data_IF_697433578131
#
_entry.id   IF_697433578131
#
_cell.length_a   1.000
_cell.length_b   1.000
_cell.length_c   1.000
_cell.angle_alpha   90.00
_cell.angle_beta   90.00
_cell.angle_gamma   90.00
#
_symmetry.space_group_name_H-M   'P 1'
#
loop_
_entity.id
_entity.type
_entity.pdbx_description
1 polymer ?
#
# COMPACT_ATOMS: atom_id res chain seq x y z
N UNK A 1 29.37 12.60 18.32
CA UNK A 1 28.93 13.15 17.50
C UNK A 1 28.24 12.07 17.21
N UNK A 2 26.76 12.14 17.55
CA UNK A 2 25.69 10.92 17.79
C UNK A 2 25.47 10.39 16.44
N UNK A 3 25.39 9.80 15.16
CA UNK A 3 25.16 9.48 13.91
C UNK A 3 23.46 9.21 14.05
N UNK A 4 22.44 9.70 14.49
CA UNK A 4 20.88 9.87 13.86
C UNK A 4 20.51 9.15 12.49
N UNK A 5 21.42 7.22 12.78
CA UNK A 5 20.31 6.83 11.31
C UNK A 5 19.37 6.95 11.36
N UNK A 6 18.78 7.87 10.23
CA UNK A 6 16.92 8.23 10.18
C UNK A 6 17.27 6.58 9.78
N UNK A 7 15.79 6.48 10.42
CA UNK A 7 15.65 5.17 10.40
C UNK A 7 14.42 4.59 8.52
N UNK A 8 15.08 4.82 7.93
CA UNK A 8 14.63 4.25 6.25
C UNK A 8 13.34 3.64 6.52
N UNK A 9 13.25 2.50 7.04
CA UNK A 9 12.06 1.86 7.57
C UNK A 9 10.82 2.77 8.06
N UNK A 10 11.10 3.82 9.17
CA UNK A 10 10.14 4.94 9.57
C UNK A 10 9.42 5.90 8.08
N UNK A 11 10.35 6.28 6.97
CA UNK A 11 9.93 6.66 6.09
C UNK A 11 9.25 5.77 4.99
N UNK A 12 9.79 4.53 4.63
CA UNK A 12 8.66 3.63 4.36
C UNK A 12 7.14 3.30 4.41
N UNK A 13 7.45 3.01 5.80
CA UNK A 13 5.93 2.61 6.87
C UNK A 13 5.01 3.68 6.71
N UNK A 14 5.29 5.23 6.37
CA UNK A 14 4.65 6.53 6.35
C UNK A 14 4.46 6.56 5.06
N UNK A 15 5.27 6.50 3.70
CA UNK A 15 4.28 6.39 2.39
C UNK A 15 3.28 5.60 1.86
N UNK A 16 3.64 4.42 2.80
CA UNK A 16 2.67 3.25 2.82
C UNK A 16 1.30 3.13 3.35
N UNK A 17 1.29 4.12 4.56
CA UNK A 17 -0.29 4.71 4.87
C UNK A 17 -0.09 5.90 4.33
N UNK A 18 0.49 6.82 3.90
CA UNK A 18 -0.11 7.68 3.14
C UNK A 18 -1.24 7.40 2.04
N UNK A 19 -0.35 6.22 0.85
CA UNK A 19 -0.47 5.93 -0.11
C UNK A 19 -2.02 5.23 0.03
N UNK A 20 -2.15 4.11 1.31
CA UNK A 20 -3.41 3.59 1.88
C UNK A 20 -4.45 4.80 2.11
N UNK A 21 -3.94 5.98 3.09
CA UNK A 21 -5.35 7.01 3.09
C UNK A 21 -5.27 7.92 1.88
N UNK A 22 -4.53 7.51 1.06
CA UNK A 22 -5.19 8.65 -0.34
C UNK A 22 -6.22 7.45 -0.78
N UNK A 23 -5.22 6.12 -1.12
CA UNK A 23 -6.66 5.57 -1.96
C UNK A 23 -8.10 5.15 -1.24
N UNK A 24 -8.29 5.74 -0.02
CA UNK A 24 -9.50 5.28 0.77
C UNK A 24 -10.16 6.53 0.25
N UNK A 25 -9.40 7.52 0.87
CA UNK A 25 -10.35 8.93 1.21
C UNK A 25 -11.19 9.20 -0.78
N UNK A 26 -9.83 9.06 -1.76
CA UNK A 26 -10.41 8.86 -3.09
C UNK A 26 -11.58 8.41 -3.64
N UNK A 27 -11.22 7.04 -3.59
CA UNK A 27 -12.64 6.16 -3.57
C UNK A 27 -14.10 6.50 -2.85
N UNK A 28 -13.96 6.99 -1.54
CA UNK A 28 -14.88 7.72 -0.50
C UNK A 28 -15.72 8.77 -1.44
N UNK A 29 -14.65 9.54 -1.86
CA UNK A 29 -15.15 10.73 -2.68
C UNK A 29 -15.47 10.84 -4.31
N UNK A 30 -14.85 9.48 -4.67
CA UNK A 30 -15.78 9.29 -6.16
C UNK A 30 -17.05 8.59 -6.10
N UNK A 31 -17.28 7.89 -5.25
CA UNK A 31 -18.48 7.38 -4.25
C UNK A 31 -19.43 8.10 -4.27
N UNK A 32 -19.32 9.16 -3.12
CA UNK A 32 -19.79 10.49 -3.20
C UNK A 32 -20.23 10.90 -4.44
N UNK A 33 -19.75 11.63 -4.99
CA UNK A 33 -19.62 12.16 -6.39
C UNK A 33 -20.92 11.67 -7.12
N UNK A 34 -20.25 10.13 -7.58
CA UNK A 34 -21.24 9.30 -8.06
C UNK A 34 -22.94 9.48 -7.70
N UNK A 35 -22.40 9.36 -6.41
CA UNK A 35 -24.12 8.83 -5.61
C UNK A 35 -24.85 10.09 -5.49
N UNK A 36 -24.17 11.55 -5.14
CA UNK A 36 -24.22 12.46 -5.63
C UNK A 36 -25.03 13.39 -7.28
N UNK A 37 -24.32 12.44 -7.82
CA UNK A 37 -24.90 13.09 -9.37
C UNK A 37 -26.23 12.42 -9.73
N UNK A 38 -25.97 10.68 -9.25
CA UNK A 38 -27.06 9.69 -9.63
C UNK A 38 -28.42 9.74 -8.56
N UNK A 39 -28.51 10.66 -7.64
CA UNK A 39 -29.60 10.70 -6.58
C UNK A 39 -30.05 12.18 -7.52
N UNK A 40 -29.10 13.30 -8.51
CA UNK A 40 -29.62 13.86 -9.18
C UNK A 40 -30.90 13.75 -10.04
N UNK A 41 -30.64 12.66 -10.67
CA UNK A 41 -31.36 12.04 -11.64
C UNK A 41 -32.28 11.54 -11.90
N UNK A 42 -32.30 10.69 -10.26
CA UNK A 42 -33.43 10.03 -9.80
C UNK A 42 -34.41 10.21 -8.94
N UNK A 43 -33.64 11.52 -8.28
CA UNK A 43 -34.49 12.35 -7.15
C UNK A 43 -34.55 11.40 -5.72
N UNK A 44 -34.00 10.70 -5.54
CA UNK A 44 -33.65 9.84 -4.68
C UNK A 44 -32.25 9.14 -3.69
N UNK A 45 -32.14 9.85 -2.77
CA UNK A 45 -31.51 10.22 -2.01
C UNK A 45 -30.47 8.51 -1.14
N UNK A 46 -31.31 7.41 -1.49
CA UNK A 46 -30.65 6.33 -1.33
C UNK A 46 -29.84 5.77 -2.19
N UNK A 47 -29.37 6.48 -3.41
CA UNK A 47 -28.40 6.54 -4.70
C UNK A 47 -27.13 7.04 -3.72
N UNK A 48 -26.92 8.55 -3.38
CA UNK A 48 -25.87 8.93 -2.34
C UNK A 48 -25.76 7.74 -1.00
N UNK A 49 -26.43 7.31 -0.51
CA UNK A 49 -25.68 6.27 1.23
C UNK A 49 -25.08 4.96 -0.08
N UNK A 50 -25.66 4.33 -0.99
CA UNK A 50 -25.30 3.13 -1.91
C UNK A 50 -24.00 3.21 -1.91
N UNK A 51 -23.65 4.24 -2.97
CA UNK A 51 -22.55 4.79 -3.53
C UNK A 51 -21.02 5.08 -2.71
N UNK A 52 -21.73 5.64 -1.51
CA UNK A 52 -20.71 5.64 -0.47
C UNK A 52 -20.49 4.74 0.14
N UNK A 53 -21.24 3.77 0.37
CA UNK A 53 -20.66 2.82 0.97
C UNK A 53 -20.14 1.63 0.05
N UNK A 54 -19.94 1.49 -1.52
CA UNK A 54 -19.65 1.29 -2.51
C UNK A 54 -17.95 2.03 -2.27
N UNK A 55 -17.91 3.28 -2.33
CA UNK A 55 -16.85 3.80 -2.29
C UNK A 55 -15.81 3.70 -1.11
N UNK A 56 -16.43 3.32 0.19
CA UNK A 56 -15.83 3.15 1.55
C UNK A 56 -15.52 1.57 1.35
N UNK A 57 -15.70 0.72 1.10
CA UNK A 57 -15.67 -0.90 0.77
C UNK A 57 -14.77 -1.14 0.13
N UNK A 58 -14.69 -0.50 -1.73
CA UNK A 58 -13.71 -0.17 -2.27
C UNK A 58 -12.83 0.24 -2.21
N UNK A 59 -12.42 1.34 -1.56
CA UNK A 59 -11.43 2.48 -0.92
C UNK A 59 -10.69 1.01 0.36
N UNK A 60 -11.51 0.43 0.83
CA UNK A 60 -10.84 -0.17 1.98
C UNK A 60 -9.99 -1.35 1.30
N UNK A 61 -10.94 -2.28 0.75
CA UNK A 61 -10.54 -3.34 0.21
C UNK A 61 -8.55 -2.84 -1.18
N UNK A 62 -8.81 -2.07 -1.70
CA UNK A 62 -8.02 -1.71 -2.67
C UNK A 62 -7.00 -1.93 -1.58
N UNK A 63 -7.07 -0.63 -1.35
CA UNK A 63 -5.98 -0.13 0.13
C UNK A 63 -5.30 -1.07 0.69
N UNK A 64 -6.19 -2.36 1.46
CA UNK A 64 -5.22 -3.22 2.15
C UNK A 64 -5.01 -3.79 1.33
N UNK A 65 -5.36 -4.58 0.23
CA UNK A 65 -4.76 -5.40 -0.95
C UNK A 65 -3.30 -4.59 -1.09
N UNK A 66 -2.93 -3.54 -1.54
CA UNK A 66 -2.21 -2.96 -1.94
C UNK A 66 -0.84 -2.96 -0.86
N UNK A 67 -1.93 -2.22 0.59
CA UNK A 67 -0.61 -2.64 1.77
C UNK A 67 0.43 -4.22 2.01
N UNK A 68 -0.59 -4.61 2.11
CA UNK A 68 -0.73 -6.44 1.74
C UNK A 68 0.60 -7.29 0.79
N UNK A 69 0.64 -6.05 -0.47
CA UNK A 69 1.12 -6.24 -1.82
C UNK A 69 2.79 -6.17 -1.36
N UNK A 70 2.68 -4.59 -0.83
CA UNK A 70 4.09 -4.10 -0.91
C UNK A 70 4.69 -4.63 0.26
N UNK A 71 3.81 -5.10 1.71
CA UNK A 71 4.87 -5.52 2.83
C UNK A 71 5.57 -7.19 1.81
N UNK A 72 4.51 -7.91 1.31
CA UNK A 72 5.02 -9.10 0.57
C UNK A 72 6.76 -9.20 -0.24
N UNK A 73 6.07 -7.86 -1.34
CA UNK A 73 7.24 -7.37 -1.56
C UNK A 73 8.49 -6.79 -0.72
N UNK A 74 8.56 -6.34 0.09
CA UNK A 74 9.69 -5.97 0.85
C UNK A 74 10.12 -7.24 1.65
N UNK A 75 9.59 -7.89 1.72
CA UNK A 75 9.94 -9.53 2.61
C UNK A 75 10.71 -10.13 1.45
N UNK A 76 10.12 -10.12 -0.12
CA UNK A 76 11.44 -11.13 -0.89
C UNK A 76 12.04 -10.28 -1.12
N UNK A 77 12.28 -9.01 -1.01
CA UNK A 77 13.86 -8.75 -1.88
C UNK A 77 14.58 -8.82 -0.42
N UNK A 78 14.25 -8.91 0.90
CA UNK A 78 15.17 -9.67 2.23
C UNK A 78 15.23 -10.51 1.65
N UNK A 79 14.60 -11.61 1.32
CA UNK A 79 15.09 -12.93 1.08
C UNK A 79 16.43 -13.22 -0.39
N UNK A 80 15.78 -12.45 -1.78
CA UNK A 80 16.92 -12.58 -2.42
C UNK A 80 18.55 -11.77 -2.07
N UNK A 81 18.51 -10.72 -1.09
CA UNK A 81 19.64 -10.02 -1.16
C UNK A 81 20.01 -10.82 0.57
N UNK A 82 19.32 -11.93 0.81
CA UNK A 82 20.10 -12.78 1.90
C UNK A 82 21.17 -14.48 1.37
N UNK A 83 20.02 -14.96 0.03
CA UNK A 83 20.56 -15.42 -0.80
C UNK A 83 22.05 -14.91 -1.51
N UNK A 84 21.56 -14.06 -2.12
CA UNK A 84 22.88 -13.38 -2.94
C UNK A 84 23.87 -13.49 -2.18
N UNK A 85 24.19 -12.85 -0.95
CA UNK A 85 25.20 -13.09 -0.11
C UNK A 85 25.73 -14.01 0.94
N UNK A 86 24.96 -14.89 0.70
CA UNK A 86 25.43 -16.84 1.24
C UNK A 86 26.29 -17.01 -0.26
N UNK A 87 25.75 -17.39 -1.68
CA UNK A 87 26.27 -17.46 -2.78
C UNK A 87 27.94 -16.98 -2.99
N UNK A 88 28.05 -15.41 -2.48
CA UNK A 88 29.59 -15.08 -2.93
C UNK A 88 30.35 -15.01 -1.38
N UNK A 89 29.81 -15.70 0.03
CA UNK A 89 30.67 -16.13 0.24
C UNK A 89 31.55 -17.81 0.39
N UNK A 90 30.16 -18.96 -0.40
CA UNK A 90 30.70 -19.52 -0.35
C UNK A 90 31.67 -19.91 -2.02
N UNK A 91 31.35 -18.79 -2.82
CA UNK A 91 32.22 -18.63 -3.97
C UNK A 91 34.09 -18.52 -3.59
N UNK A 92 33.86 -17.28 -2.96
CA UNK A 92 35.10 -16.88 -2.08
C UNK A 92 35.96 -17.80 -1.09
N UNK A 93 35.61 -18.96 -0.71
CA UNK A 93 36.13 -19.85 0.36
C UNK A 93 36.56 -20.98 -0.96
N UNK A 94 36.14 -21.05 -2.34
CA UNK A 94 36.55 -22.03 -2.91
C UNK A 94 37.62 -21.86 -3.79
N UNK A 95 38.00 -20.93 -3.74
CA UNK A 95 39.02 -20.13 -4.99
C UNK A 95 40.34 -20.28 -4.04
N UNK A 96 40.17 -20.39 -2.43
CA UNK A 96 41.44 -20.12 -1.46
C UNK A 96 41.84 -21.66 -1.27
N UNK A 97 41.64 -22.96 -1.50
CA UNK A 97 42.50 -24.28 -2.01
C UNK A 97 42.81 -24.77 -2.96
#
# INVERSE_FOLDING_TARGET
MNDHKIDVKIFANLNLILFFALTVLANIFIGYLIGYGLSSLTNNNVWKIVFLFLGIISGLYNGIMELIKEAKKQDNERRIKKENKRDNNKNNNSFNN
#
